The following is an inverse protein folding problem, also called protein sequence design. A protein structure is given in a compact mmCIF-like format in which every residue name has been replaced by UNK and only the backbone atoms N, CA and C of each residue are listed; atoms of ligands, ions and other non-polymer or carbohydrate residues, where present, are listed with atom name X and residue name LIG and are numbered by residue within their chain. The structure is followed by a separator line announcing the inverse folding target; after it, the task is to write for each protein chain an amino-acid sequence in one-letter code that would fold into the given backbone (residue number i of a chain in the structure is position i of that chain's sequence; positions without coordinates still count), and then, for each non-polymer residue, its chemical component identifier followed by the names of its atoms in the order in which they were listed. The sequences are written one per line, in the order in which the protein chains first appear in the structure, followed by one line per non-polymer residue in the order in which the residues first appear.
data_IF_826046991672
#
_entry.id   IF_826046991672
#
_cell.length_a   1.000
_cell.length_b   1.000
_cell.length_c   1.000
_cell.angle_alpha   90.00
_cell.angle_beta   90.00
_cell.angle_gamma   90.00
#
_symmetry.space_group_name_H-M   'P 1'
#
loop_
_entity.id
_entity.type
_entity.pdbx_description
1 polymer ?
2 non-polymer ?
#
# COMPACT_ATOMS: atom_id res chain seq x y z
N UNK A 1 -9.36 5.77 12.49
CA UNK A 1 -8.37 5.39 13.53
C UNK A 1 -7.24 4.56 12.93
N UNK A 2 -7.55 3.34 12.51
CA UNK A 2 -6.53 2.45 11.96
C UNK A 2 -6.51 2.52 10.43
N UNK A 3 -5.38 2.96 9.86
CA UNK A 3 -5.16 2.94 8.43
C UNK A 3 -4.48 1.66 7.98
N UNK A 4 -4.28 1.55 6.68
CA UNK A 4 -3.48 0.50 6.11
C UNK A 4 -2.24 1.11 5.50
N UNK A 5 -1.13 0.98 6.20
CA UNK A 5 0.10 1.66 5.82
C UNK A 5 0.94 0.81 4.90
N UNK A 6 1.58 1.47 3.94
CA UNK A 6 2.51 0.81 3.04
C UNK A 6 3.74 0.37 3.79
N UNK A 7 4.02 -0.92 3.75
CA UNK A 7 5.14 -1.50 4.47
C UNK A 7 6.47 -1.01 3.90
N UNK A 8 6.44 -0.56 2.66
CA UNK A 8 7.68 -0.22 1.97
C UNK A 8 8.05 1.26 2.11
N UNK A 9 7.06 2.15 2.14
CA UNK A 9 7.35 3.58 2.16
C UNK A 9 6.63 4.30 3.30
N UNK A 10 5.79 3.56 4.03
CA UNK A 10 5.09 4.06 5.21
C UNK A 10 4.09 5.16 4.88
N UNK A 11 3.23 4.86 3.92
CA UNK A 11 2.13 5.76 3.56
C UNK A 11 0.82 5.18 4.09
N UNK A 12 0.06 5.99 4.81
CA UNK A 12 -1.17 5.52 5.43
C UNK A 12 -2.34 5.59 4.46
N UNK A 13 -2.87 4.44 4.10
CA UNK A 13 -4.02 4.36 3.22
C UNK A 13 -5.27 3.91 3.98
N UNK A 14 -6.41 3.93 3.30
CA UNK A 14 -7.67 3.56 3.94
C UNK A 14 -7.94 2.07 3.81
N UNK A 15 -7.90 1.58 2.59
CA UNK A 15 -8.35 0.24 2.29
C UNK A 15 -7.18 -0.69 2.02
N UNK A 16 -7.32 -1.96 2.40
CA UNK A 16 -6.30 -2.98 2.15
C UNK A 16 -6.17 -3.27 0.66
N UNK A 17 -7.26 -3.07 -0.07
CA UNK A 17 -7.23 -3.21 -1.51
C UNK A 17 -6.34 -2.16 -2.14
N UNK A 18 -6.27 -1.00 -1.53
CA UNK A 18 -5.41 0.07 -2.01
C UNK A 18 -3.96 -0.22 -1.70
N UNK A 19 -3.71 -0.95 -0.61
CA UNK A 19 -2.35 -1.30 -0.27
C UNK A 19 -1.82 -2.26 -1.27
N UNK A 20 -2.68 -3.12 -1.79
CA UNK A 20 -2.21 -4.10 -2.72
C UNK A 20 -1.98 -3.46 -4.06
N UNK A 21 -2.81 -2.49 -4.36
CA UNK A 21 -2.64 -1.65 -5.53
C UNK A 21 -1.37 -0.81 -5.36
N UNK A 22 -1.12 -0.42 -4.12
CA UNK A 22 0.00 0.44 -3.78
C UNK A 22 1.31 -0.31 -3.87
N UNK A 23 1.36 -1.47 -3.25
CA UNK A 23 2.59 -2.20 -3.14
C UNK A 23 3.08 -2.63 -4.52
N UNK A 24 2.15 -3.00 -5.39
CA UNK A 24 2.50 -3.39 -6.75
C UNK A 24 2.97 -2.18 -7.55
N UNK A 25 2.60 -0.97 -7.09
CA UNK A 25 3.10 0.26 -7.67
C UNK A 25 4.61 0.37 -7.43
N UNK A 26 5.07 -0.13 -6.29
CA UNK A 26 6.51 -0.14 -5.99
C UNK A 26 7.24 -1.10 -6.90
N UNK A 27 6.62 -2.23 -7.22
CA UNK A 27 7.21 -3.15 -8.17
C UNK A 27 7.20 -2.55 -9.57
N UNK A 28 6.10 -1.87 -9.89
CA UNK A 28 5.97 -1.21 -11.19
C UNK A 28 5.67 -2.20 -12.29
N UNK A 29 6.54 -3.18 -12.42
CA UNK A 29 6.42 -4.21 -13.44
C UNK A 29 5.21 -5.09 -13.17
N UNK A 30 4.86 -5.22 -11.90
CA UNK A 30 3.70 -5.99 -11.50
C UNK A 30 3.03 -5.33 -10.30
X LIG B 1 4.52 2.68 -0.85
#
# INVERSE_FOLDING_TARGET
MKPYVCIHCQRQFADPGALQRHVRIHTGEKPCQCVMCGKAFTQASSLIAHVRQHTGEKPYVCERCGKRFVQSSQLANHIRHHD
ZN ZN
#
